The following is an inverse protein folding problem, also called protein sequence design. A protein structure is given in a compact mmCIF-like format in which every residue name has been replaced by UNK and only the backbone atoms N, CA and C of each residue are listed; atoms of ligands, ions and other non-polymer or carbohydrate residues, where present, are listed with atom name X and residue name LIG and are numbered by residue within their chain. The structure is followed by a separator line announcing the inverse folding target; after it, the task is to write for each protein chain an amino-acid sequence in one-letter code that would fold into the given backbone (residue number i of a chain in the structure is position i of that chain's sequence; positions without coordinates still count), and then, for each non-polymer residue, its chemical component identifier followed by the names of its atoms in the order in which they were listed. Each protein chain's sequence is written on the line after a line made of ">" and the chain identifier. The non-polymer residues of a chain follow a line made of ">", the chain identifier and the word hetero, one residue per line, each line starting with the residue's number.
data_IF_239726658349
#
_entry.id   IF_239726658349
#
_cell.length_a   1.000
_cell.length_b   1.000
_cell.length_c   1.000
_cell.angle_alpha   90.00
_cell.angle_beta   90.00
_cell.angle_gamma   90.00
#
_symmetry.space_group_name_H-M   'P 1'
#
loop_
_entity.id
_entity.type
_entity.pdbx_description
1 polymer ?
#
# COMPACT_ATOMS: atom_id res chain seq x y z
N UNK A 1 -4.34 -10.72 -4.49
CA UNK A 1 -4.31 -12.24 -3.98
C UNK A 1 -4.83 -12.10 -2.29
N UNK A 2 -5.84 -12.85 -2.02
CA UNK A 2 -6.36 -12.79 -0.46
C UNK A 2 -5.18 -13.18 0.37
N UNK A 3 -4.71 -12.09 1.86
CA UNK A 3 -4.22 -12.53 2.83
C UNK A 3 -5.15 -12.92 3.82
N UNK A 4 -4.79 -13.72 4.29
CA UNK A 4 -5.28 -14.14 5.72
C UNK A 4 -4.34 -14.06 6.96
N UNK A 5 -4.76 -13.40 7.62
CA UNK A 5 -3.50 -13.07 8.73
C UNK A 5 -3.91 -13.30 10.03
N UNK A 6 -3.04 -14.22 10.80
CA UNK A 6 -3.81 -14.00 12.48
C UNK A 6 -3.49 -13.48 13.23
N UNK A 7 -3.44 -12.05 13.14
CA UNK A 7 -3.81 -10.67 13.87
C UNK A 7 -5.07 -10.18 14.05
N UNK A 8 -5.67 -10.32 12.63
CA UNK A 8 -7.27 -9.87 12.97
C UNK A 8 -6.79 -8.52 12.27
N UNK A 9 -5.53 -7.61 12.31
CA UNK A 9 -5.49 -7.16 11.98
C UNK A 9 -4.57 -6.68 10.29
N UNK A 10 -6.43 -6.29 8.82
CA UNK A 10 -5.82 -6.67 7.91
C UNK A 10 -5.96 -8.02 7.62
N UNK A 11 -7.31 -8.56 7.33
CA UNK A 11 -7.35 -9.58 6.53
C UNK A 11 -7.93 -8.76 4.96
N UNK A 12 -8.30 -9.44 3.93
CA UNK A 12 -8.38 -8.63 2.54
C UNK A 12 -7.38 -8.73 1.20
N UNK A 13 -7.52 -8.08 0.05
CA UNK A 13 -6.68 -7.97 -1.04
C UNK A 13 -5.73 -7.66 -1.33
N UNK A 14 -4.53 -8.01 -1.46
CA UNK A 14 -3.06 -7.22 -1.92
C UNK A 14 -4.09 -6.30 -3.29
N UNK A 15 -3.26 -4.52 -3.35
CA UNK A 15 -3.57 -3.99 -4.16
C UNK A 15 -2.18 -4.28 -4.75
N UNK A 16 -2.15 -3.99 -6.07
CA UNK A 16 -1.47 -4.17 -7.25
C UNK A 16 -1.14 -3.19 -8.12
N UNK A 17 0.07 -2.81 -8.52
CA UNK A 17 0.03 -1.72 -9.45
C UNK A 17 -0.18 -2.55 -11.04
N UNK A 18 -0.73 -1.83 -11.61
CA UNK A 18 -0.72 -2.36 -13.10
C UNK A 18 -0.34 -1.24 -14.25
N UNK A 19 -0.24 -2.03 -15.25
CA UNK A 19 -0.06 -0.70 -16.62
C UNK A 19 -0.62 -1.31 -18.00
N UNK A 20 -1.35 -0.28 -18.34
CA UNK A 20 -2.31 -0.67 -19.66
C UNK A 20 -1.66 0.11 -20.57
N UNK A 21 -1.24 -0.71 -21.74
CA UNK A 21 -0.91 -0.57 -23.00
C UNK A 21 -1.88 -0.35 -23.92
N UNK A 22 -2.12 0.63 -24.05
CA UNK A 22 -3.13 1.36 -25.31
C UNK A 22 -3.25 0.78 -26.51
N UNK A 23 -2.04 0.49 -27.16
CA UNK A 23 -2.04 0.45 -28.64
C UNK A 23 -2.86 -1.26 -28.57
N UNK A 24 -2.06 -2.27 -27.35
CA UNK A 24 -2.20 -3.42 -27.05
C UNK A 24 -3.49 -4.02 -26.54
N UNK A 25 -3.80 -3.05 -26.02
CA UNK A 25 -5.30 -3.48 -25.08
C UNK A 25 -4.87 -4.26 -24.22
N UNK A 26 -3.12 -4.59 -23.15
CA UNK A 26 -2.79 -5.32 -22.46
C UNK A 26 -2.58 -4.63 -20.94
N UNK A 27 -3.15 -5.67 -20.06
CA UNK A 27 -2.86 -5.12 -18.64
C UNK A 27 -1.39 -5.77 -17.99
N UNK A 28 -0.28 -5.32 -17.58
CA UNK A 28 0.40 -5.79 -16.94
C UNK A 28 0.83 -5.40 -15.55
N UNK A 29 0.88 -6.70 -14.76
CA UNK A 29 0.65 -6.68 -13.81
C UNK A 29 1.91 -6.19 -12.80
N UNK A 30 2.24 -5.36 -12.26
CA UNK A 30 3.58 -4.93 -11.72
C UNK A 30 3.94 -5.28 -10.63
N UNK A 31 3.52 -5.89 -9.95
CA UNK A 31 3.47 -6.69 -8.68
C UNK A 31 2.59 -5.58 -7.65
N UNK A 32 2.71 -5.96 -6.07
CA UNK A 32 2.16 -5.44 -5.40
C UNK A 32 2.76 -4.66 -4.37
N UNK A 33 2.13 -3.45 -4.07
CA UNK A 33 2.30 -2.56 -3.06
C UNK A 33 2.60 -2.73 -2.23
N UNK A 34 4.05 -2.54 -1.87
CA UNK A 34 4.38 -2.80 -0.73
C UNK A 34 5.43 -1.66 -0.20
N UNK A 35 5.91 -1.31 1.27
CA UNK A 35 6.63 -0.43 1.97
C UNK A 35 7.60 -0.75 2.41
N UNK A 36 8.70 -0.46 1.58
CA UNK A 36 10.26 -0.67 2.29
C UNK A 36 10.73 -0.07 3.24
N UNK A 37 9.99 1.36 3.57
CA UNK A 37 10.28 2.18 4.57
C UNK A 37 9.40 1.84 6.06
N UNK A 38 9.73 0.59 6.37
CA UNK A 38 8.40 0.40 7.50
C UNK A 38 8.10 1.55 8.84
N UNK A 39 9.14 2.12 9.15
CA UNK A 39 9.33 3.10 10.52
C UNK A 39 8.36 4.22 9.80
N UNK A 40 7.71 4.39 8.85
CA UNK A 40 7.45 5.62 8.49
C UNK A 40 6.19 6.13 9.31
N UNK A 41 5.66 5.62 9.97
CA UNK A 41 4.49 5.59 11.24
C UNK A 41 5.02 4.77 12.04
N UNK A 42 4.48 4.93 12.93
CA UNK A 42 4.24 4.21 14.30
C UNK A 42 2.77 3.91 14.42
N UNK A 43 2.43 2.55 13.93
CA UNK A 43 1.42 1.73 14.29
C UNK A 43 1.54 1.13 16.08
N UNK A 44 2.26 1.07 16.91
CA UNK A 44 2.09 1.17 17.79
C UNK A 44 0.87 1.22 19.09
N UNK A 45 -0.07 0.59 19.77
CA UNK A 45 -1.14 1.36 20.81
C UNK A 45 -0.34 2.08 21.39
N UNK A 46 -1.48 3.23 21.73
CA UNK A 46 -0.93 4.08 22.58
C UNK A 46 -1.30 4.28 24.28
N UNK A 47 -1.12 5.04 24.82
CA UNK A 47 -1.85 4.70 26.45
C UNK A 47 -3.07 3.94 26.90
N UNK A 48 -3.81 4.14 25.93
CA UNK A 48 -5.30 3.43 25.96
C UNK A 48 -5.43 2.33 25.36
N UNK A 49 -4.41 1.26 24.88
CA UNK A 49 -4.19 0.51 24.35
C UNK A 49 -4.84 -0.01 22.99
N UNK A 50 -4.90 1.04 22.52
CA UNK A 50 -5.67 1.55 20.96
C UNK A 50 -4.43 1.21 20.36
N UNK A 51 -4.57 1.26 19.15
CA UNK A 51 -3.89 2.03 17.57
C UNK A 51 -4.19 3.09 17.61
N UNK A 52 -3.07 4.10 16.96
CA UNK A 52 -3.35 5.73 16.74
C UNK A 52 -4.98 5.63 15.46
N UNK A 53 -5.09 6.60 16.15
CA UNK A 53 -6.57 7.21 15.13
C UNK A 53 -6.08 7.09 13.62
N UNK A 54 -7.54 6.58 12.92
CA UNK A 54 -7.18 6.66 11.53
C UNK A 54 -5.47 5.62 10.82
N UNK A 55 -5.13 4.77 11.62
CA UNK A 55 -4.27 3.89 11.17
C UNK A 55 -4.66 3.01 10.85
N UNK A 56 -5.51 2.54 10.03
CA UNK A 56 -6.26 1.30 9.71
C UNK A 56 -5.65 0.66 8.42
N UNK A 57 -5.65 1.85 7.72
CA UNK A 57 -5.16 1.70 6.10
C UNK A 57 -3.91 0.68 6.01
N UNK A 58 -3.54 -0.18 6.51
CA UNK A 58 -2.66 -1.38 6.13
C UNK A 58 -2.81 -2.57 6.25
N UNK A 59 -2.66 -3.52 6.17
CA UNK A 59 -1.75 -4.81 6.13
C UNK A 59 -0.48 -5.17 6.50
N UNK A 60 -0.16 -5.74 7.68
CA UNK A 60 0.86 -6.39 8.07
C UNK A 60 1.38 -8.09 7.29
N UNK A 61 1.76 -8.48 6.34
CA UNK A 61 1.72 -9.75 5.99
C UNK A 61 2.84 -10.51 7.31
N UNK A 62 2.79 -11.53 7.06
CA UNK A 62 3.45 -12.66 7.93
C UNK A 62 4.78 -12.19 8.21
N UNK A 63 5.56 -11.95 6.90
CA UNK A 63 6.66 -11.94 7.06
C UNK A 63 7.15 -10.72 7.57
N UNK A 64 6.03 -9.62 7.89
CA UNK A 64 6.34 -8.44 8.41
C UNK A 64 6.24 -6.70 7.17
N UNK A 65 6.12 -7.53 6.01
CA UNK A 65 6.13 -6.18 4.87
C UNK A 65 4.66 -5.61 5.38
N UNK A 66 4.72 -4.44 5.13
CA UNK A 66 3.28 -3.87 4.83
C UNK A 66 3.07 -3.06 4.10
N UNK A 67 1.61 -3.39 3.65
CA UNK A 67 0.74 -2.96 2.36
C UNK A 67 -0.19 -2.26 2.49
N UNK A 68 -0.90 -1.45 1.53
CA UNK A 68 -2.07 -0.80 1.43
C UNK A 68 -3.23 -1.64 1.50
N UNK A 69 -4.15 -1.72 2.57
CA UNK A 69 -5.58 -2.20 2.67
C UNK A 69 -6.83 -1.55 2.05
N UNK A 70 -7.03 -0.23 1.89
CA UNK A 70 -8.60 0.47 1.88
C UNK A 70 -8.27 1.26 0.75
N UNK A 71 -7.70 2.55 0.99
CA UNK A 71 -8.00 3.76 -0.07
C UNK A 71 -6.80 4.10 -0.60
N UNK A 72 -7.17 4.13 -1.89
CA UNK A 72 -6.17 5.02 -2.96
C UNK A 72 -7.17 6.46 -3.09
N UNK A 73 -6.67 7.29 -3.05
CA UNK A 73 -7.22 8.83 -3.30
C UNK A 73 -6.86 9.19 -4.69
N UNK A 74 -5.34 9.10 -5.04
CA UNK A 74 -4.52 9.64 -6.13
C UNK A 74 -3.63 8.34 -6.58
N UNK A 75 -3.41 8.67 -8.29
CA UNK A 75 -2.05 7.61 -8.48
C UNK A 75 -1.52 9.15 -9.61
N UNK A 76 -0.78 9.17 -9.66
CA UNK A 76 0.10 10.03 -10.79
C UNK A 76 1.58 9.59 -11.21
N UNK A 77 1.78 9.59 -12.27
CA UNK A 77 3.35 9.28 -12.54
C UNK A 77 3.87 10.65 -13.39
N UNK A 78 4.97 10.92 -12.35
CA UNK A 78 5.75 11.91 -12.74
C UNK A 78 6.63 11.95 -14.43
N UNK A 79 7.20 13.14 -14.90
CA UNK A 79 7.64 13.32 -16.11
C UNK A 79 9.02 11.96 -15.76
N UNK A 80 9.61 11.84 -14.83
CA UNK A 80 10.37 10.59 -14.69
C UNK A 80 10.53 9.72 -14.86
N UNK A 81 9.17 9.61 -14.79
CA UNK A 81 8.60 7.88 -14.13
C UNK A 81 8.44 7.22 -12.66
N UNK A 82 8.58 8.02 -12.05
CA UNK A 82 8.23 7.94 -10.48
C UNK A 82 7.03 8.14 -10.68
N UNK A 83 6.20 7.04 -9.85
CA UNK A 83 4.85 7.17 -9.75
C UNK A 83 4.62 7.11 -8.32
N UNK A 84 3.71 7.95 -7.60
CA UNK A 84 2.99 8.45 -6.79
C UNK A 84 1.41 8.13 -5.72
N UNK A 85 1.26 7.29 -5.66
CA UNK A 85 0.18 6.98 -4.68
C UNK A 85 0.04 7.75 -3.37
N UNK A 86 -1.24 8.19 -3.09
CA UNK A 86 -1.86 8.31 -1.42
C UNK A 86 -2.81 7.59 -1.17
N UNK A 87 -1.97 7.14 0.06
CA UNK A 87 -3.21 6.26 1.04
C UNK A 87 -3.83 6.90 1.79
N UNK A 88 -5.27 7.03 2.00
CA UNK A 88 -5.99 7.80 2.94
C UNK A 88 -5.57 7.48 4.90
N UNK A 89 -5.35 6.27 4.80
CA UNK A 89 -5.11 5.81 6.59
C UNK A 89 -3.95 5.12 6.89
N UNK A 90 -2.83 5.26 7.66
CA UNK A 90 -2.49 7.24 7.89
C UNK A 90 -2.75 7.80 6.70
N UNK A 91 -3.34 9.19 6.32
CA UNK A 91 -2.70 10.09 5.12
C UNK A 91 -1.02 9.79 4.84
N UNK A 92 -1.04 8.83 3.83
CA UNK A 92 0.23 8.75 3.03
C UNK A 92 0.81 8.98 1.61
N UNK A 93 1.68 9.75 1.53
CA UNK A 93 2.29 9.96 -0.40
C UNK A 93 2.66 8.12 -0.06
N UNK A 94 2.69 7.44 -0.79
CA UNK A 94 3.92 6.29 -1.34
C UNK A 94 4.55 6.67 -2.75
N UNK A 95 5.54 6.51 -2.62
CA UNK A 95 6.73 6.70 -3.92
C UNK A 95 7.01 5.61 -4.13
N UNK A 96 6.66 4.83 -5.29
CA UNK A 96 6.90 4.01 -5.96
C UNK A 96 8.56 4.37 -7.22
N UNK A 97 9.05 3.69 -7.33
CA UNK A 97 9.81 3.54 -7.94
C UNK A 97 10.10 2.86 -9.57
N UNK A 98 9.74 3.44 -10.53
CA UNK A 98 9.58 3.12 -11.88
C UNK A 98 10.58 2.20 -11.96
N UNK A 99 10.02 0.95 -12.47
CA UNK A 99 11.22 0.18 -13.11
C UNK A 99 11.33 0.63 -14.36
N UNK A 100 12.66 1.22 -14.76
CA UNK A 100 13.32 1.80 -15.92
C UNK A 100 13.10 0.53 -16.65
#
# INVERSE_FOLDING_TARGET
>A
MRVDNATGFGSGYLHHLARFTPRTKRMEDLGVLAVKNPDFFDFSPRGDGKPPPFSHGYHKLPDGTLTPLHVHMALLVARDGTIYATILYPFTLLRIDGSG
#
